data_IF_157470011495
#
_entry.id   IF_157470011495
#
_cell.length_a   1.000
_cell.length_b   1.000
_cell.length_c   1.000
_cell.angle_alpha   90.00
_cell.angle_beta   90.00
_cell.angle_gamma   90.00
#
_symmetry.space_group_name_H-M   'P 1'
#
loop_
_entity.id
_entity.type
_entity.pdbx_description
1 polymer ?
#
# COMPACT_ATOMS: atom_id res chain seq x y z
N UNK A 1 -4.93 0.78 -25.15
CA UNK A 1 -4.52 -0.02 -24.70
C UNK A 1 -3.05 0.31 -24.11
N UNK A 2 -2.17 -0.92 -24.26
CA UNK A 2 -0.22 -0.39 -24.30
C UNK A 2 -0.26 -0.31 -25.58
N UNK A 3 -0.85 -1.14 -27.08
CA UNK A 3 -0.82 -0.51 -28.00
C UNK A 3 -0.88 0.74 -28.53
N UNK A 4 -1.81 1.50 -28.08
CA UNK A 4 -2.06 3.32 -27.96
C UNK A 4 -0.63 4.19 -27.98
N UNK A 5 0.40 3.54 -26.77
CA UNK A 5 1.40 4.22 -26.12
C UNK A 5 2.92 3.71 -27.27
N UNK A 6 3.94 4.84 -26.93
CA UNK A 6 4.81 5.01 -27.61
C UNK A 6 6.05 3.49 -27.32
N UNK A 7 6.64 3.38 -27.97
CA UNK A 7 7.65 2.05 -27.63
C UNK A 7 8.40 2.09 -26.46
N UNK A 8 8.98 3.31 -26.57
CA UNK A 8 9.38 3.76 -25.20
C UNK A 8 8.69 3.40 -23.73
N UNK A 9 7.85 4.04 -23.94
CA UNK A 9 6.58 3.91 -22.85
C UNK A 9 6.16 2.44 -22.47
N UNK A 10 5.89 1.78 -23.55
CA UNK A 10 5.75 0.02 -23.77
C UNK A 10 6.78 -0.34 -23.10
N UNK A 11 7.94 -0.15 -23.48
CA UNK A 11 9.38 -0.94 -22.69
C UNK A 11 9.66 -0.29 -20.90
N UNK A 12 9.32 0.73 -20.46
CA UNK A 12 9.27 1.55 -19.77
C UNK A 12 8.09 1.05 -18.67
N UNK A 13 6.80 0.98 -19.09
CA UNK A 13 6.09 1.37 -18.00
C UNK A 13 5.88 -0.21 -17.00
N UNK A 14 5.95 -1.25 -17.96
CA UNK A 14 6.10 -2.91 -17.23
C UNK A 14 7.11 -2.90 -15.80
N UNK A 15 8.22 -2.28 -16.15
CA UNK A 15 9.22 -2.30 -15.20
C UNK A 15 9.04 -1.10 -13.92
N UNK A 16 8.43 -0.23 -14.43
CA UNK A 16 7.91 0.72 -13.53
C UNK A 16 6.94 0.43 -12.59
N UNK A 17 5.71 0.18 -13.38
CA UNK A 17 4.46 -0.18 -12.08
C UNK A 17 4.76 -1.78 -11.35
N UNK A 18 5.73 -2.40 -12.19
CA UNK A 18 6.45 -4.05 -11.16
C UNK A 18 7.41 -3.29 -10.01
N UNK A 19 8.33 -2.31 -10.27
CA UNK A 19 8.81 -2.20 -8.87
C UNK A 19 8.12 -1.15 -8.03
N UNK A 20 7.04 0.13 -8.76
CA UNK A 20 6.48 0.21 -7.76
C UNK A 20 5.29 -0.38 -6.74
N UNK A 21 4.67 -1.75 -7.70
CA UNK A 21 4.12 -2.80 -7.18
C UNK A 21 4.62 -3.21 -5.58
N UNK A 22 6.22 -3.67 -5.80
CA UNK A 22 7.11 -4.27 -5.29
C UNK A 22 7.34 -3.12 -3.78
N UNK A 23 7.26 -1.86 -4.04
CA UNK A 23 7.28 -0.89 -3.10
C UNK A 23 6.51 -1.01 -1.97
N UNK A 24 5.00 -0.64 -3.05
CA UNK A 24 3.64 -0.82 -1.92
C UNK A 24 3.50 -2.02 -0.96
N UNK A 25 4.19 -3.00 -1.26
CA UNK A 25 3.90 -4.73 -0.85
C UNK A 25 4.40 -4.52 -0.04
N UNK A 26 5.76 -4.00 0.15
CA UNK A 26 6.82 -4.22 1.02
C UNK A 26 6.78 -2.76 2.10
N UNK A 27 5.47 -1.68 1.99
CA UNK A 27 5.37 -1.23 3.30
C UNK A 27 4.65 -1.20 3.77
N UNK A 28 3.14 -2.31 2.92
CA UNK A 28 1.76 -3.52 3.60
C UNK A 28 2.64 -4.31 4.36
N UNK A 29 4.14 -4.68 4.44
CA UNK A 29 4.41 -6.15 4.84
C UNK A 29 5.55 -5.21 5.97
N UNK A 30 5.52 -4.05 6.05
CA UNK A 30 6.03 -3.70 7.43
C UNK A 30 4.84 -2.78 8.00
N UNK A 31 3.85 -2.63 7.91
CA UNK A 31 3.09 -2.16 9.17
C UNK A 31 2.21 -3.29 9.77
N UNK A 32 2.87 -2.45 11.34
CA UNK A 32 2.50 -3.40 12.74
C UNK A 32 2.27 -2.19 13.78
N UNK A 33 1.35 -2.72 14.56
CA UNK A 33 1.13 -2.35 15.85
C UNK A 33 2.64 -2.24 16.38
N UNK A 34 3.01 -1.01 17.16
CA UNK A 34 4.23 -1.44 17.60
C UNK A 34 5.87 -1.27 16.86
N UNK A 35 5.71 -0.97 15.62
CA UNK A 35 6.70 -0.77 14.54
C UNK A 35 6.97 0.92 14.77
N UNK A 36 8.19 1.07 14.31
CA UNK A 36 8.29 2.27 14.13
C UNK A 36 7.98 2.89 12.90
N UNK A 37 6.91 4.07 12.09
CA UNK A 37 7.28 4.77 10.99
C UNK A 37 8.50 4.85 10.05
N UNK A 38 9.67 4.72 10.66
CA UNK A 38 10.80 4.86 10.26
C UNK A 38 11.00 3.47 9.59
N UNK A 39 11.13 2.37 10.50
CA UNK A 39 10.76 1.31 9.69
C UNK A 39 10.01 1.03 7.86
N UNK A 40 9.15 1.36 8.84
CA UNK A 40 7.95 1.09 7.65
C UNK A 40 8.23 1.98 6.03
N UNK A 41 8.80 3.11 6.54
CA UNK A 41 9.56 4.03 5.45
C UNK A 41 10.40 3.23 4.54
N UNK A 42 11.76 2.77 5.55
CA UNK A 42 13.07 2.26 4.91
C UNK A 42 12.50 0.79 4.32
N UNK A 43 11.38 0.03 5.20
CA UNK A 43 11.15 -1.44 4.14
C UNK A 43 10.40 -0.85 2.58
N UNK A 44 9.66 0.36 2.54
CA UNK A 44 9.37 0.87 0.86
C UNK A 44 10.51 1.45 0.20
N UNK A 45 11.18 1.88 0.93
CA UNK A 45 12.56 2.29 0.23
C UNK A 45 13.84 1.66 0.05
N UNK A 46 13.69 0.49 0.77
CA UNK A 46 14.56 -1.11 0.45
C UNK A 46 14.16 -1.30 -0.90
N UNK A 47 13.07 -1.49 -1.71
CA UNK A 47 12.61 -2.28 -2.65
C UNK A 47 12.59 -0.77 -3.45
N UNK A 48 12.70 0.47 -3.60
CA UNK A 48 12.64 1.14 -4.82
C UNK A 48 13.32 1.26 -5.51
N UNK A 49 13.72 1.50 -6.27
CA UNK A 49 14.41 1.35 -7.66
C UNK A 49 14.67 2.71 -8.19
N UNK A 50 15.94 3.68 -8.11
CA UNK A 50 16.04 4.66 -7.99
C UNK A 50 16.21 5.21 -9.62
N UNK A 51 16.55 4.50 -10.64
CA UNK A 51 16.35 4.60 -11.83
C UNK A 51 14.81 4.85 -12.71
N UNK A 52 13.82 4.14 -11.89
CA UNK A 52 12.73 4.21 -11.87
C UNK A 52 11.68 5.26 -11.56
N UNK A 53 11.60 5.69 -10.43
CA UNK A 53 11.10 5.93 -9.54
C UNK A 53 11.55 6.86 -8.31
N UNK A 54 11.49 8.14 -7.53
CA UNK A 54 11.59 8.69 -6.68
C UNK A 54 9.44 9.03 -5.90
N UNK A 55 9.67 9.15 -4.71
CA UNK A 55 8.54 9.48 -3.85
C UNK A 55 8.36 10.84 -4.07
N UNK A 56 6.52 11.31 -4.98
CA UNK A 56 6.74 12.59 -4.55
C UNK A 56 6.65 13.53 -3.07
N UNK A 57 6.03 12.63 -2.07
CA UNK A 57 5.87 12.73 -0.85
C UNK A 57 6.49 11.58 0.32
N UNK A 58 6.18 11.32 0.87
CA UNK A 58 6.64 10.42 1.82
C UNK A 58 4.99 9.70 1.78
N UNK A 59 5.69 8.44 2.18
CA UNK A 59 4.52 7.23 1.32
C UNK A 59 3.74 6.99 2.21
N UNK A 60 2.43 7.56 2.72
CA UNK A 60 1.38 7.48 3.50
C UNK A 60 1.14 8.55 4.15
N UNK A 61 -0.19 8.51 5.34
CA UNK A 61 -0.51 9.15 6.23
C UNK A 61 -1.09 9.00 7.50
N UNK A 62 -1.52 9.74 8.33
CA UNK A 62 -2.42 9.53 9.14
C UNK A 62 -4.00 10.13 8.79
N UNK A 63 -4.97 9.53 8.47
CA UNK A 63 -6.56 10.28 8.28
C UNK A 63 -7.23 9.77 9.68
N UNK A 64 -8.21 10.66 9.64
CA UNK A 64 -9.22 10.84 10.64
C UNK A 64 -10.89 11.40 10.08
N UNK A 65 -11.13 12.11 10.58
CA UNK A 65 -12.43 13.57 9.96
C UNK A 65 -11.38 14.54 9.20
N UNK A 66 -10.03 14.39 9.03
CA UNK A 66 -9.47 15.43 7.68
C UNK A 66 -8.94 13.85 7.04
N UNK A 67 -8.33 14.19 5.79
CA UNK A 67 -8.04 13.01 4.94
C UNK A 67 -6.40 13.52 5.16
N UNK A 68 -5.69 14.30 5.51
CA UNK A 68 -4.27 14.54 5.99
C UNK A 68 -3.59 15.08 6.78
N UNK A 69 -3.76 14.68 8.34
CA UNK A 69 -3.22 14.96 9.67
C UNK A 69 -1.94 15.01 9.04
N UNK A 70 -1.06 14.35 9.45
CA UNK A 70 0.51 14.26 9.01
C UNK A 70 0.79 13.13 8.52
N UNK A 71 1.96 13.01 8.46
CA UNK A 71 3.07 11.66 7.40
C UNK A 71 4.51 11.46 8.63
N UNK A 72 4.27 10.44 8.92
CA UNK A 72 4.70 9.67 10.19
C UNK A 72 6.23 9.12 9.31
N UNK A 73 5.74 8.88 8.25
CA UNK A 73 6.62 7.91 6.85
C UNK A 73 8.12 8.30 6.74
N UNK A 74 9.14 8.48 7.25
CA UNK A 74 10.44 9.44 6.74
C UNK A 74 11.18 8.85 7.46
N UNK A 75 12.55 8.74 7.06
CA UNK A 75 14.12 8.16 7.38
C UNK A 75 13.90 8.68 9.30
N UNK A 76 14.39 7.70 9.25
CA UNK A 76 14.46 7.91 10.69
C UNK A 76 13.45 8.08 11.65
N UNK A 77 12.51 8.36 11.29
CA UNK A 77 11.00 8.48 12.24
C UNK A 77 10.82 7.35 13.38
N UNK A 78 10.94 8.11 14.66
CA UNK A 78 10.88 7.63 15.68
C UNK A 78 9.45 6.79 16.31
N UNK A 79 8.08 7.68 15.53
CA UNK A 79 6.89 7.56 15.69
C UNK A 79 6.47 5.88 15.69
N UNK A 80 6.19 5.69 17.00
CA UNK A 80 5.74 4.26 16.97
C UNK A 80 3.96 4.14 16.73
N UNK A 81 3.89 3.28 15.57
CA UNK A 81 2.49 3.08 15.27
C UNK A 81 1.59 2.38 16.44
N UNK A 82 0.29 2.66 16.48
CA UNK A 82 -0.45 2.31 17.58
C UNK A 82 -1.90 1.31 17.03
N UNK A 83 -2.48 0.55 17.98
CA UNK A 83 -3.49 0.44 17.87
C UNK A 83 -4.82 1.33 18.42
N UNK A 84 -5.58 1.37 16.90
CA UNK A 84 -6.47 2.53 16.93
C UNK A 84 -6.42 3.51 15.63
N UNK A 85 -4.87 3.85 15.53
CA UNK A 85 -4.38 4.55 14.01
C UNK A 85 -5.31 4.04 13.25
N UNK A 86 -5.77 4.88 12.29
CA UNK A 86 -6.17 4.80 10.88
C UNK A 86 -4.77 5.77 10.09
N UNK A 87 -4.64 4.97 8.97
CA UNK A 87 -3.16 5.22 8.18
C UNK A 87 -3.87 5.42 6.98
N UNK A 88 -3.33 5.70 5.97
CA UNK A 88 -3.37 5.50 4.35
C UNK A 88 -2.34 4.77 3.46
N UNK A 89 -2.26 4.12 2.97
CA UNK A 89 -1.25 4.01 2.07
C UNK A 89 -1.36 4.77 0.58
N UNK A 90 -0.35 5.98 0.52
CA UNK A 90 -0.44 7.21 -0.36
C UNK A 90 0.86 6.87 -0.85
N UNK A 91 1.45 6.11 -1.88
CA UNK A 91 2.35 6.22 -2.27
C UNK A 91 2.17 6.84 -3.66
N UNK A 92 2.97 8.05 -3.97
CA UNK A 92 2.75 8.55 -5.28
C UNK A 92 4.00 8.67 -6.25
N UNK A 93 4.35 7.36 -6.78
CA UNK A 93 5.77 7.46 -7.88
C UNK A 93 5.77 8.21 -8.48
N UNK A 94 6.58 8.83 -8.99
CA UNK A 94 7.10 9.89 -9.87
C UNK A 94 8.24 9.45 -10.40
N UNK A 95 7.78 9.37 -12.19
CA UNK A 95 8.66 8.22 -13.10
C UNK A 95 9.63 9.28 -13.53
N UNK A 96 10.80 8.84 -13.46
CA UNK A 96 12.20 9.18 -13.89
C UNK A 96 12.74 8.59 -15.33
N UNK A 97 11.38 8.24 -16.13
CA UNK A 97 11.54 8.09 -17.47
C UNK A 97 10.30 8.94 -18.31
N UNK A 98 9.91 8.33 -19.08
CA UNK A 98 8.60 9.16 -19.35
C UNK A 98 7.80 9.13 -18.71
N UNK A 99 6.95 10.31 -18.85
CA UNK A 99 5.77 10.61 -18.17
C UNK A 99 4.52 9.15 -17.99
N UNK A 100 4.45 8.84 -17.07
CA UNK A 100 3.58 8.05 -17.05
C UNK A 100 3.17 7.26 -15.51
N UNK A 101 1.94 7.34 -15.11
CA UNK A 101 1.65 7.41 -13.36
C UNK A 101 1.04 5.96 -13.39
N UNK A 102 0.71 5.78 -11.84
CA UNK A 102 0.54 4.13 -11.61
C UNK A 102 0.41 5.06 -9.97
N UNK A 103 -0.83 4.14 -9.22
CA UNK A 103 -0.90 4.56 -8.14
C UNK A 103 -1.97 3.78 -7.26
N UNK A 104 -1.54 3.56 -5.98
CA UNK A 104 -2.20 2.75 -5.03
C UNK A 104 -2.54 3.40 -3.77
N UNK A 105 -3.64 3.34 -3.59
CA UNK A 105 -4.30 4.17 -2.61
C UNK A 105 -5.28 3.64 -1.59
N UNK A 106 -5.21 3.13 -0.62
CA UNK A 106 -6.23 2.69 0.37
C UNK A 106 -5.70 3.45 1.94
N UNK A 107 -7.02 3.14 2.66
CA UNK A 107 -7.53 3.24 4.14
C UNK A 107 -6.88 1.51 5.00
N UNK A 108 -5.92 1.63 5.92
CA UNK A 108 -6.49 0.77 7.05
C UNK A 108 -6.16 1.09 8.18
N UNK A 109 -7.08 0.28 9.17
CA UNK A 109 -7.00 0.74 10.82
C UNK A 109 -5.72 -0.24 11.29
N UNK A 110 -4.76 0.30 12.03
CA UNK A 110 -4.23 -0.81 12.95
C UNK A 110 -4.99 -1.35 14.24
N UNK A 111 -4.95 -2.68 14.58
CA UNK A 111 -5.52 -2.71 16.00
C UNK A 111 -4.94 -3.93 16.78
N UNK A 112 -4.80 -3.76 17.61
CA UNK A 112 -4.01 -4.85 18.45
C UNK A 112 -5.35 -6.15 18.41
N UNK A 113 -4.82 -7.18 19.50
CA UNK A 113 -5.68 -8.50 19.59
C UNK A 113 -7.19 -7.83 20.03
N UNK A 114 -6.94 -6.95 21.52
CA UNK A 114 -8.73 -6.35 22.22
C UNK A 114 -9.07 -5.49 20.99
N UNK A 115 -8.53 -4.89 20.25
CA UNK A 115 -9.59 -4.05 19.43
C UNK A 115 -10.27 -4.55 18.16
N UNK A 116 -9.02 -5.89 18.21
CA UNK A 116 -9.59 -6.73 16.47
C UNK A 116 -11.17 -7.92 17.28
N UNK A 117 -10.95 -8.00 18.26
CA UNK A 117 -12.04 -8.96 19.32
C UNK A 117 -13.02 -8.27 19.51
N UNK A 118 -12.68 -6.66 19.86
CA UNK A 118 -14.11 -5.98 19.67
C UNK A 118 -14.73 -5.75 18.78
N UNK A 119 -14.24 -5.53 17.32
CA UNK A 119 -14.40 -5.01 16.01
C UNK A 119 -15.29 -6.35 15.50
N UNK A 120 -14.53 -7.68 15.79
CA UNK A 120 -15.21 -8.87 15.51
C UNK A 120 -16.88 -9.08 15.87
N UNK A 121 -16.97 -8.71 17.32
CA UNK A 121 -17.98 -9.10 18.36
C UNK A 121 -18.89 -7.81 17.73
N UNK A 122 -18.60 -6.37 17.75
CA UNK A 122 -19.62 -5.48 17.76
C UNK A 122 -19.86 -5.47 16.19
N UNK A 123 -19.21 -5.78 15.22
CA UNK A 123 -19.67 -5.18 13.79
C UNK A 123 -19.37 -6.41 13.06
N UNK A 124 -20.00 -7.71 12.97
CA UNK A 124 -19.44 -8.80 12.28
C UNK A 124 -19.22 -9.08 10.69
N UNK A 125 -20.39 -8.57 10.18
CA UNK A 125 -20.61 -7.63 8.17
C UNK A 125 -19.36 -6.86 8.03
N UNK A 126 -18.69 -5.70 8.86
CA UNK A 126 -17.63 -5.52 8.71
C UNK A 126 -16.07 -6.18 8.55
N UNK A 127 -15.82 -6.95 9.87
CA UNK A 127 -14.95 -8.00 10.45
C UNK A 127 -15.05 -9.06 8.85
N UNK A 128 -16.02 -9.52 8.62
CA UNK A 128 -15.77 -10.21 7.27
C UNK A 128 -15.50 -9.52 5.95
N UNK A 129 -15.99 -8.71 5.74
CA UNK A 129 -15.33 -7.85 4.72
C UNK A 129 -13.96 -7.76 4.73
N UNK A 130 -13.28 -7.19 6.09
CA UNK A 130 -11.94 -7.07 6.91
C UNK A 130 -10.99 -8.28 6.25
N UNK A 131 -11.82 -9.50 6.77
CA UNK A 131 -11.42 -10.77 6.45
C UNK A 131 -11.01 -11.31 5.14
N UNK A 132 -12.03 -11.04 4.34
CA UNK A 132 -11.85 -11.36 2.63
C UNK A 132 -11.04 -10.55 1.99
N UNK A 133 -11.10 -9.39 2.61
CA UNK A 133 -9.45 -8.17 1.74
C UNK A 133 -8.43 -8.70 2.51
N UNK A 134 -8.12 -9.11 3.54
CA UNK A 134 -7.17 -9.56 4.28
C UNK A 134 -6.44 -10.77 3.35
N UNK A 135 -7.51 -11.99 2.95
CA UNK A 135 -7.27 -13.09 2.25
C UNK A 135 -6.96 -12.37 0.66
N UNK A 136 -7.85 -11.87 0.14
CA UNK A 136 -7.21 -11.43 -1.24
C UNK A 136 -6.04 -10.78 -1.25
N UNK A 137 -5.57 -9.96 -0.84
CA UNK A 137 -4.04 -9.21 -0.48
C UNK A 137 -2.99 -9.96 -0.40
N UNK A 138 -3.33 -11.33 0.64
CA UNK A 138 -2.29 -12.52 0.89
C UNK A 138 -1.97 -13.51 -0.61
N UNK A 139 -3.22 -13.46 -0.47
CA UNK A 139 -3.40 -15.24 -1.92
C UNK A 139 -3.45 -14.87 -2.93
N UNK A 140 -4.15 -13.59 -3.41
CA UNK A 140 -3.83 -13.23 -4.73
C UNK A 140 -3.18 -12.11 -5.27
N UNK A 141 -2.63 -11.02 -4.01
CA UNK A 141 -1.71 -10.23 -4.48
C UNK A 141 -0.26 -10.23 -3.73
N UNK A 142 0.08 -11.39 -3.11
CA UNK A 142 1.10 -12.12 -2.51
C UNK A 142 1.52 -10.74 -1.59
N UNK A 143 0.63 -9.69 -1.01
CA UNK A 143 0.88 -9.03 0.07
C UNK A 143 0.92 -9.33 1.08
N UNK A 144 1.59 -9.91 2.15
CA UNK A 144 1.78 -10.24 3.72
C UNK A 144 1.24 -9.13 4.71
N UNK A 145 0.57 -9.16 5.34
CA UNK A 145 -0.29 -8.62 6.33
C UNK A 145 0.07 -8.93 7.40
N UNK A 146 0.83 -8.14 8.60
CA UNK A 146 0.67 -8.26 10.12
C UNK A 146 -0.81 -8.18 10.80
N UNK A 147 -1.28 -9.76 11.51
CA UNK A 147 -2.49 -9.67 12.46
C UNK A 147 -3.20 -7.70 12.24
N UNK A 148 -2.57 -7.02 12.79
CA UNK A 148 -3.00 -6.13 13.50
C UNK A 148 -3.48 -5.05 12.16
N UNK A 149 -2.77 -5.25 11.10
CA UNK A 149 -3.58 -4.67 10.24
C UNK A 149 -4.35 -4.95 8.98
N UNK A 150 -5.56 -3.79 9.30
CA UNK A 150 -6.79 -3.96 8.93
C UNK A 150 -7.53 -3.28 7.47
N UNK A 151 -7.59 -3.69 6.21
CA UNK A 151 -7.54 -2.95 4.93
C UNK A 151 -9.21 -2.58 5.26
N UNK A 152 -9.71 -1.86 4.83
CA UNK A 152 -10.90 -0.70 5.07
C UNK A 152 -11.75 -0.66 3.44
N UNK A 153 -10.84 -0.17 2.26
CA UNK A 153 -10.73 -0.11 1.08
C UNK A 153 -11.48 -1.05 0.57
N UNK A 154 -11.60 -1.01 -1.00
CA UNK A 154 -12.65 -1.81 -1.87
C UNK A 154 -11.83 -2.33 -2.59
N UNK A 155 -10.53 -1.63 -3.03
CA UNK A 155 -9.66 -2.33 -3.76
C UNK A 155 -8.30 -2.47 -3.17
N UNK A 156 -8.03 -2.93 -1.74
CA UNK A 156 -6.86 -2.73 -0.80
C UNK A 156 -5.60 -3.58 -1.65
N UNK A 157 -4.86 -2.87 -2.18
CA UNK A 157 -3.46 -3.27 -2.73
C UNK A 157 -3.39 -3.29 -4.45
N UNK A 158 -4.49 -2.94 -4.76
CA UNK A 158 -5.09 -3.67 -6.41
C UNK A 158 -4.37 -2.90 -7.12
N UNK A 159 -3.53 -2.88 -8.06
CA UNK A 159 -2.84 -2.32 -9.08
C UNK A 159 -3.08 -2.75 -10.15
N UNK A 160 -4.19 -2.62 -11.06
CA UNK A 160 -4.35 -3.12 -12.79
C UNK A 160 -3.30 -2.69 -13.96
N UNK A 161 -2.49 -3.46 -14.21
CA UNK A 161 -1.61 -3.15 -15.60
C UNK A 161 -2.23 -2.19 -16.77
N UNK A 162 -1.70 -0.74 -16.42
CA UNK A 162 -1.94 0.29 -17.43
C UNK A 162 -3.16 1.26 -16.71
N UNK A 163 -3.42 0.63 -16.00
CA UNK A 163 -4.44 1.30 -15.05
C UNK A 163 -6.10 1.00 -15.88
N UNK A 164 -5.98 0.12 -16.83
CA UNK A 164 -7.01 -0.60 -17.75
C UNK A 164 -6.92 -1.50 -17.90
N UNK A 165 -6.32 -2.23 -17.86
CA UNK A 165 -6.86 -3.65 -17.56
C UNK A 165 -7.87 -4.38 -16.27
N UNK A 166 -8.48 -3.70 -15.57
CA UNK A 166 -9.67 -3.98 -14.80
C UNK A 166 -9.36 -5.72 -14.06
N UNK A 167 -9.37 -6.39 -15.02
CA UNK A 167 -9.71 -8.03 -15.11
C UNK A 167 -8.28 -8.65 -14.33
N UNK A 168 -7.02 -7.65 -14.04
CA UNK A 168 -5.74 -7.94 -14.04
C UNK A 168 -5.28 -7.52 -12.68
N UNK A 169 -4.15 -7.77 -11.87
CA UNK A 169 -3.50 -7.10 -10.94
C UNK A 169 -1.84 -7.09 -11.13
N UNK A 170 -0.97 -6.70 -10.59
CA UNK A 170 0.47 -6.96 -9.88
C UNK A 170 0.08 -7.88 -8.87
N UNK A 171 0.99 -8.83 -8.69
CA UNK A 171 1.57 -9.67 -7.76
C UNK A 171 2.81 -9.97 -7.43
N UNK A 172 3.06 -10.02 -6.11
CA UNK A 172 4.52 -10.32 -5.71
C UNK A 172 4.58 -11.98 -5.82
N UNK A 173 5.42 -12.14 -6.17
CA UNK A 173 5.57 -13.66 -5.84
C UNK A 173 6.65 -13.61 -5.09
N UNK A 174 6.80 -15.06 -4.31
CA UNK A 174 7.51 -15.49 -3.04
C UNK A 174 9.28 -15.61 -3.51
#
# INVERSE_FOLDING_TARGET
GPDDLSDELRDFYPRFAANYFSVVAAWYGALRVGATAGDVFQAAESRRNPRLLDFALNPGHYLHLDEWLNSPFTTGSRSVLKSGSAVQADIIPVSRGPFCCSNVEDGVVLADESLRERLSRAYPDAWERISHRRSFMQEALGIRLDASVLPLGNTPGWLPPYVLSLEQAFVERP
#
